data_IF_214454485422
#
_entry.id   IF_214454485422
#
_cell.length_a   1.000
_cell.length_b   1.000
_cell.length_c   1.000
_cell.angle_alpha   90.00
_cell.angle_beta   90.00
_cell.angle_gamma   90.00
#
_symmetry.space_group_name_H-M   'P 1'
#
loop_
_entity.id
_entity.type
_entity.pdbx_description
1 polymer ?
#
# COMPACT_ATOMS: atom_id res chain seq x y z
N UNK A 1 -9.42 -11.29 -3.97
CA UNK A 1 -7.84 -11.29 -4.60
C UNK A 1 -8.14 -9.48 -5.10
N UNK A 2 -6.95 -8.87 -5.05
CA UNK A 2 -6.60 -7.25 -5.51
C UNK A 2 -6.48 -7.34 -6.87
N UNK A 3 -6.92 -6.43 -7.62
CA UNK A 3 -6.67 -5.96 -8.84
C UNK A 3 -5.16 -5.06 -8.66
N UNK A 4 -4.65 -5.46 -9.06
CA UNK A 4 -3.21 -4.25 -9.33
C UNK A 4 -3.36 -3.23 -10.80
N UNK A 5 -2.64 -2.15 -10.24
CA UNK A 5 -2.59 -1.00 -11.78
C UNK A 5 -1.18 -0.66 -12.23
N UNK A 6 -1.16 -0.74 -13.30
CA UNK A 6 0.63 -0.38 -13.76
C UNK A 6 0.88 0.63 -13.46
N UNK A 7 2.34 1.04 -12.99
CA UNK A 7 2.79 2.22 -12.52
C UNK A 7 3.98 2.49 -12.91
N UNK A 8 5.02 3.45 -13.32
CA UNK A 8 5.83 3.63 -14.07
C UNK A 8 6.85 4.48 -12.63
N UNK A 9 7.93 3.73 -12.82
CA UNK A 9 8.97 4.05 -11.26
C UNK A 9 9.82 5.69 -12.11
N UNK A 10 9.67 5.62 -12.98
CA UNK A 10 10.21 7.24 -13.62
C UNK A 10 9.40 7.48 -15.12
N UNK A 11 9.30 8.70 -14.98
CA UNK A 11 9.02 9.11 -16.12
C UNK A 11 9.58 9.18 -17.83
N UNK A 12 10.91 9.46 -17.08
CA UNK A 12 12.10 9.23 -18.29
C UNK A 12 12.11 7.68 -18.95
N UNK A 13 12.17 7.51 -20.41
CA UNK A 13 11.97 6.27 -20.96
C UNK A 13 13.57 5.68 -20.84
N UNK A 14 13.78 4.08 -20.99
CA UNK A 14 14.37 2.93 -20.91
C UNK A 14 14.95 3.36 -19.27
N UNK A 15 14.63 3.58 -18.23
CA UNK A 15 15.25 4.07 -17.15
C UNK A 15 14.54 2.94 -16.36
N UNK A 16 13.40 2.17 -16.26
CA UNK A 16 12.72 1.46 -15.55
C UNK A 16 11.63 0.51 -15.89
N UNK A 17 11.43 -0.43 -15.86
CA UNK A 17 10.66 -1.25 -16.22
C UNK A 17 9.22 -1.11 -15.31
N UNK A 18 7.99 -1.26 -16.02
CA UNK A 18 6.46 -1.00 -15.37
C UNK A 18 6.61 -2.65 -14.37
N UNK A 19 6.32 -1.56 -13.43
CA UNK A 19 5.55 -2.20 -11.52
C UNK A 19 4.03 -2.07 -11.95
N UNK A 20 3.29 -2.60 -10.59
CA UNK A 20 2.53 -3.22 -10.24
C UNK A 20 2.20 -2.35 -9.03
N UNK A 21 1.24 -1.33 -8.69
CA UNK A 21 0.36 -0.94 -8.01
C UNK A 21 -0.28 -1.59 -7.63
N UNK A 22 -0.41 -1.76 -5.85
CA UNK A 22 -1.70 -2.01 -5.02
C UNK A 22 -2.34 -1.29 -4.60
N UNK A 23 -3.64 -0.91 -4.64
CA UNK A 23 -4.68 -0.31 -3.83
C UNK A 23 -4.97 -0.31 -2.65
N UNK A 24 -4.53 -1.43 -2.48
CA UNK A 24 -4.93 -2.12 -0.81
C UNK A 24 -3.69 -1.29 0.16
N UNK A 25 -2.68 -2.02 0.04
CA UNK A 25 -1.72 -2.39 0.42
C UNK A 25 -0.45 -1.14 0.42
N UNK A 26 -1.08 -0.51 -1.03
CA UNK A 26 -0.11 1.32 -0.88
C UNK A 26 1.31 0.83 -1.65
N UNK A 27 1.43 -0.41 -1.95
CA UNK A 27 2.73 -0.96 -2.12
C UNK A 27 2.78 -1.12 -3.90
N UNK A 28 4.18 -1.38 -4.34
CA UNK A 28 4.59 -1.56 -5.79
C UNK A 28 5.10 -3.13 -5.96
N UNK A 29 4.90 -3.97 -6.76
CA UNK A 29 5.28 -4.77 -7.25
C UNK A 29 5.69 -5.14 -8.22
N UNK A 30 6.52 -6.20 -8.32
CA UNK A 30 7.19 -6.51 -9.65
C UNK A 30 6.10 -7.61 -10.75
N UNK A 31 5.53 -7.56 -11.88
CA UNK A 31 5.14 -8.38 -12.61
C UNK A 31 5.26 -9.77 -12.68
N UNK A 32 4.33 -10.68 -12.26
CA UNK A 32 4.78 -11.88 -12.19
C UNK A 32 4.78 -12.58 -13.28
N UNK A 33 4.72 -12.26 -14.78
CA UNK A 33 5.37 -12.77 -15.60
C UNK A 33 6.18 -11.81 -16.72
N UNK A 34 7.76 -12.60 -17.34
CA UNK A 34 8.36 -12.28 -17.74
C UNK A 34 8.43 -10.80 -18.60
N UNK A 35 7.03 -11.24 -19.40
CA UNK A 35 6.31 -10.74 -20.47
C UNK A 35 6.70 -9.29 -20.22
N UNK A 36 5.76 -9.20 -19.07
CA UNK A 36 5.39 -7.76 -18.62
C UNK A 36 6.14 -7.00 -17.99
N UNK A 37 7.49 -7.85 -17.47
CA UNK A 37 8.63 -7.33 -16.72
C UNK A 37 9.16 -6.42 -17.78
N UNK A 38 9.54 -6.75 -19.02
CA UNK A 38 9.87 -6.20 -19.86
C UNK A 38 9.66 -4.89 -20.56
N UNK A 39 8.21 -4.30 -20.39
CA UNK A 39 7.96 -3.47 -20.85
C UNK A 39 8.18 -2.18 -19.98
N UNK A 40 8.63 -1.00 -20.55
CA UNK A 40 9.14 0.80 -20.02
C UNK A 40 7.58 1.04 -19.23
N UNK A 41 8.50 1.34 -17.82
CA UNK A 41 7.77 2.02 -16.99
C UNK A 41 6.69 3.70 -17.42
N UNK A 42 7.56 4.13 -18.00
CA UNK A 42 7.45 5.34 -18.47
C UNK A 42 6.23 5.45 -19.39
N UNK A 43 5.69 3.95 -20.59
CA UNK A 43 4.79 4.84 -21.19
C UNK A 43 3.32 4.66 -19.69
N UNK A 44 3.15 4.56 -19.16
CA UNK A 44 1.90 4.37 -18.08
C UNK A 44 2.49 5.67 -16.94
N UNK A 45 3.51 6.25 -16.64
CA UNK A 45 4.11 7.71 -15.81
C UNK A 45 3.85 7.21 -14.52
N UNK A 46 4.56 7.86 -13.69
CA UNK A 46 3.97 7.09 -12.32
C UNK A 46 3.70 8.04 -11.85
N UNK A 47 2.21 8.66 -11.60
CA UNK A 47 1.40 9.24 -11.58
C UNK A 47 0.13 8.36 -11.81
N UNK A 48 -0.21 7.66 -12.43
CA UNK A 48 -1.52 6.82 -13.05
C UNK A 48 -2.69 6.48 -11.94
N UNK A 49 -1.98 5.73 -11.32
CA UNK A 49 -2.29 4.86 -10.42
C UNK A 49 -3.45 6.13 -9.22
N UNK A 50 -2.37 6.81 -8.75
CA UNK A 50 -2.79 8.10 -7.73
C UNK A 50 -3.89 8.79 -8.57
N UNK A 51 -3.76 9.12 -10.14
CA UNK A 51 -4.91 10.36 -10.84
C UNK A 51 -6.15 9.58 -10.78
N UNK A 52 -5.54 8.24 -11.12
CA UNK A 52 -7.11 7.47 -10.87
C UNK A 52 -8.07 7.24 -9.68
N UNK A 53 -7.60 7.36 -8.62
CA UNK A 53 -8.05 7.11 -7.40
C UNK A 53 -8.77 8.50 -6.99
N UNK A 54 -7.49 9.41 -7.80
CA UNK A 54 -8.14 11.19 -7.07
C UNK A 54 -9.73 11.62 -7.82
N UNK A 55 -9.45 10.93 -9.32
CA UNK A 55 -11.41 10.98 -10.61
C UNK A 55 -12.14 10.42 -9.59
N UNK A 56 -11.58 8.81 -9.40
CA UNK A 56 -12.90 7.84 -8.76
C UNK A 56 -12.02 7.34 -7.22
N UNK A 57 -12.44 8.02 -6.62
CA UNK A 57 -12.19 7.70 -5.11
C UNK A 57 -13.21 6.42 -4.71
N UNK A 58 -14.62 5.92 -5.07
CA UNK A 58 -14.90 4.71 -5.17
C UNK A 58 -14.78 3.33 -5.72
N UNK A 59 -13.32 3.29 -6.40
CA UNK A 59 -12.72 2.09 -6.65
C UNK A 59 -11.42 2.07 -5.65
N UNK A 60 -11.38 2.71 -4.54
CA UNK A 60 -10.16 2.01 -3.74
C UNK A 60 -11.13 1.36 -2.39
N UNK A 61 -10.22 0.62 -2.66
CA UNK A 61 -10.57 -0.96 -1.75
C UNK A 61 -10.52 -0.55 -0.55
N UNK A 62 -10.89 -1.18 0.23
CA UNK A 62 -10.75 -1.07 1.75
C UNK A 62 -9.33 -1.85 2.43
N UNK A 63 -8.79 -1.05 3.38
CA UNK A 63 -7.53 -1.21 3.81
C UNK A 63 -7.69 -2.62 4.54
N UNK A 64 -6.85 -3.22 4.56
CA UNK A 64 -6.87 -4.78 5.00
C UNK A 64 -5.74 -4.39 6.12
N UNK A 65 -5.90 -4.74 6.89
CA UNK A 65 -5.45 -4.73 8.20
C UNK A 65 -4.91 -5.90 9.05
N UNK A 66 -5.38 -7.08 8.78
CA UNK A 66 -4.86 -8.32 8.43
C UNK A 66 -3.02 -8.84 8.32
N UNK A 67 -2.53 -8.51 9.37
CA UNK A 67 -0.66 -8.79 8.90
C UNK A 67 -0.40 -10.64 8.70
N UNK A 68 0.46 -10.67 8.15
CA UNK A 68 0.64 -12.26 8.24
C UNK A 68 1.55 -12.13 10.00
N UNK A 69 0.97 -13.27 10.46
CA UNK A 69 1.49 -13.82 11.75
C UNK A 69 2.23 -15.08 11.41
N UNK A 70 3.47 -15.08 11.48
CA UNK A 70 4.34 -16.19 11.00
C UNK A 70 4.46 -17.11 12.37
N UNK A 71 4.17 -18.55 12.18
CA UNK A 71 3.42 -19.21 13.47
C UNK A 71 4.17 -21.14 12.98
N UNK A 72 5.25 -21.22 13.67
CA UNK A 72 6.24 -22.66 13.92
C UNK A 72 4.88 -23.37 14.59
N UNK A 73 4.69 -25.22 14.35
CA UNK A 73 3.50 -25.93 15.11
C UNK A 73 2.36 -25.03 15.83
N UNK A 74 1.89 -23.30 15.03
CA UNK A 74 0.88 -22.82 15.92
C UNK A 74 1.35 -21.54 16.80
N UNK A 75 2.75 -21.68 17.00
CA UNK A 75 3.01 -20.65 18.09
C UNK A 75 3.46 -19.35 17.02
N UNK A 76 3.75 -18.31 17.64
CA UNK A 76 4.29 -17.17 16.95
C UNK A 76 6.02 -17.21 17.66
N UNK A 77 6.55 -16.87 16.27
CA UNK A 77 7.82 -16.29 16.31
C UNK A 77 8.32 -15.55 17.13
N UNK A 78 9.52 -15.92 18.34
CA UNK A 78 9.72 -14.50 18.92
C UNK A 78 9.70 -13.42 18.83
N UNK A 79 10.84 -13.13 18.38
CA UNK A 79 11.37 -11.82 17.96
C UNK A 79 10.10 -11.23 16.94
N UNK A 80 9.25 -11.87 16.23
CA UNK A 80 8.61 -11.15 15.17
C UNK A 80 7.38 -10.78 16.51
N UNK A 81 6.78 -11.47 16.82
CA UNK A 81 5.79 -11.41 18.03
C UNK A 81 6.08 -9.80 18.96
N UNK A 82 7.36 -9.74 19.32
CA UNK A 82 8.12 -8.68 19.99
C UNK A 82 7.90 -7.57 19.22
N UNK A 83 8.64 -7.75 17.63
CA UNK A 83 8.06 -6.34 16.90
C UNK A 83 6.54 -6.68 16.60
N UNK A 84 5.91 -7.41 16.37
CA UNK A 84 4.63 -7.13 16.36
C UNK A 84 3.71 -5.92 17.37
N UNK A 85 4.04 -6.50 18.33
CA UNK A 85 3.32 -5.99 19.50
C UNK A 85 3.74 -4.76 19.67
N UNK A 86 4.91 -4.10 19.07
CA UNK A 86 5.24 -2.83 19.35
C UNK A 86 4.63 -1.91 18.39
N UNK A 87 5.13 -2.21 16.96
CA UNK A 87 4.18 -1.92 15.87
C UNK A 87 2.46 -1.69 16.10
N UNK A 88 1.58 -2.33 16.63
CA UNK A 88 0.46 -2.48 17.35
C UNK A 88 0.17 -1.33 18.12
N UNK A 89 0.88 -1.18 18.91
CA UNK A 89 0.82 -0.32 20.00
C UNK A 89 0.99 1.64 19.11
N UNK A 90 2.23 1.21 18.30
CA UNK A 90 2.31 2.62 17.84
C UNK A 90 1.08 2.79 16.63
N UNK A 91 0.52 1.92 16.38
CA UNK A 91 -0.28 2.40 15.44
C UNK A 91 -1.89 2.63 16.32
N UNK A 92 -2.11 1.82 17.50
CA UNK A 92 -2.98 2.33 17.82
C UNK A 92 -3.21 3.97 18.89
N UNK A 93 -1.89 4.16 19.11
CA UNK A 93 -1.60 5.86 18.95
C UNK A 93 -1.60 6.96 17.94
N UNK A 94 -1.43 5.74 17.31
CA UNK A 94 -1.46 7.04 15.83
C UNK A 94 -2.63 7.17 15.80
N UNK A 95 -3.72 6.29 15.65
CA UNK A 95 -4.98 6.21 15.09
C UNK A 95 -5.49 6.83 16.43
N UNK A 96 -5.49 6.66 17.82
CA UNK A 96 -5.95 7.65 18.84
C UNK A 96 -5.57 9.54 18.44
N UNK A 97 -4.46 10.01 17.66
CA UNK A 97 -4.24 10.87 18.09
C UNK A 97 -5.10 11.46 16.08
N UNK A 98 -5.05 10.63 15.28
CA UNK A 98 -5.89 11.11 14.37
C UNK A 98 -7.62 11.29 14.59
N UNK A 99 -7.80 10.53 15.46
CA UNK A 99 -9.60 10.52 15.88
C UNK A 99 -9.51 12.05 16.55
N UNK A 100 -8.82 12.27 17.24
CA UNK A 100 -8.78 13.33 18.16
C UNK A 100 -8.59 14.74 17.47
N UNK A 101 -7.46 14.69 16.16
CA UNK A 101 -7.74 16.02 15.29
C UNK A 101 -9.00 16.01 14.38
N UNK A 102 -9.40 15.06 13.85
CA UNK A 102 -11.00 15.25 13.71
C UNK A 102 -11.82 15.64 14.16
N UNK A 103 -11.92 15.13 15.72
CA UNK A 103 -12.96 15.84 16.15
C UNK A 103 -12.85 17.34 16.75
N UNK A 104 -11.45 18.00 16.63
CA UNK A 104 -11.35 19.15 16.92
C UNK A 104 -11.32 20.12 15.92
N UNK A 105 -11.51 19.27 14.35
CA UNK A 105 -11.15 20.06 13.12
C UNK A 105 -13.01 20.11 12.94
N UNK A 106 -13.54 19.53 13.27
CA UNK A 106 -15.49 19.68 13.40
C UNK A 106 -15.92 20.37 14.39
N UNK A 107 -15.40 21.04 15.32
CA UNK A 107 -16.45 21.74 16.72
C UNK A 107 -15.64 22.56 16.65
N UNK A 108 -14.83 23.36 15.29
CA UNK A 108 -14.58 24.65 14.76
C UNK A 108 -16.01 25.15 13.72
N UNK A 109 -15.99 24.81 13.47
CA UNK A 109 -17.19 24.98 12.35
C UNK A 109 -18.58 25.35 13.02
#
# INVERSE_FOLDING_TARGET
>A
MQSLLPVGLSDIPMTKTVKLYCPRCEDIYNPKSSRHGAVDGAYFGTSFPHMLFQVHPNYLPSKNLERYVPRIFGFKVHDIANQQRFQDQARERYEAKRQLKSNTSSSSS
#
